data_IF_702939307164
#
_entry.id   IF_702939307164
#
_cell.length_a   1.000
_cell.length_b   1.000
_cell.length_c   1.000
_cell.angle_alpha   90.00
_cell.angle_beta   90.00
_cell.angle_gamma   90.00
#
_symmetry.space_group_name_H-M   'P 1'
#
loop_
_entity.id
_entity.type
_entity.pdbx_description
1 polymer ?
#
# COMPACT_ATOMS: atom_id res chain seq x y z
N UNK A 1 -6.44 -24.34 -19.22
CA UNK A 1 -6.12 -22.78 -17.94
C UNK A 1 -6.67 -21.88 -18.16
N UNK A 2 -7.42 -21.66 -17.30
CA UNK A 2 -8.19 -19.84 -17.37
C UNK A 2 -6.92 -18.68 -16.83
N UNK A 3 -6.74 -18.13 -18.13
CA UNK A 3 -5.82 -16.99 -18.01
C UNK A 3 -6.58 -15.87 -17.61
N UNK A 4 -7.56 -15.70 -17.49
CA UNK A 4 -8.43 -14.30 -16.82
C UNK A 4 -8.38 -14.38 -15.31
N UNK A 5 -8.52 -15.98 -14.97
CA UNK A 5 -8.75 -16.07 -13.65
C UNK A 5 -7.66 -15.83 -12.48
N UNK A 6 -6.26 -16.25 -13.29
CA UNK A 6 -5.23 -16.16 -13.04
C UNK A 6 -4.15 -14.58 -12.68
N UNK A 7 -4.79 -13.87 -14.38
CA UNK A 7 -4.28 -12.94 -14.38
C UNK A 7 -5.11 -11.95 -13.19
N UNK A 8 -6.24 -12.14 -13.00
CA UNK A 8 -6.81 -11.44 -11.47
C UNK A 8 -6.61 -11.89 -9.81
N UNK A 9 -6.37 -13.57 -10.04
CA UNK A 9 -5.68 -13.73 -8.65
C UNK A 9 -4.45 -12.93 -8.55
N UNK A 10 -3.50 -13.28 -9.70
CA UNK A 10 -1.74 -12.42 -9.57
C UNK A 10 -2.25 -10.97 -9.58
N UNK A 11 -3.13 -10.20 -9.77
CA UNK A 11 -3.60 -8.78 -9.85
C UNK A 11 -4.18 -8.34 -7.90
N UNK A 12 -4.87 -9.09 -7.50
CA UNK A 12 -5.22 -9.21 -6.35
C UNK A 12 -3.85 -9.63 -5.38
N UNK A 13 -3.41 -9.79 -5.51
CA UNK A 13 -2.11 -10.33 -4.96
C UNK A 13 -0.98 -8.64 -5.20
N UNK A 14 -0.78 -8.46 -6.23
CA UNK A 14 -0.19 -6.71 -6.54
C UNK A 14 -1.10 -5.70 -5.67
N UNK A 15 -2.09 -5.43 -5.87
CA UNK A 15 -2.66 -4.66 -5.13
C UNK A 15 -2.57 -5.02 -3.88
N UNK A 16 -2.65 -5.57 -3.41
CA UNK A 16 -2.34 -6.06 -1.78
C UNK A 16 -0.80 -5.96 -1.58
N UNK A 17 0.03 -5.94 -2.36
CA UNK A 17 1.87 -5.96 -2.13
C UNK A 17 2.00 -4.06 -2.36
N UNK A 18 0.99 -3.65 -3.19
CA UNK A 18 0.82 -1.88 -3.45
C UNK A 18 0.55 -1.31 -1.88
N UNK A 19 -0.25 -1.86 -1.46
CA UNK A 19 -1.13 -0.91 -0.29
C UNK A 19 -0.38 -2.03 0.97
N UNK A 20 0.55 -2.76 1.10
CA UNK A 20 1.14 -2.93 2.22
C UNK A 20 2.04 -2.28 2.22
N UNK A 21 3.30 -1.57 0.77
CA UNK A 21 4.44 -1.08 0.85
C UNK A 21 3.58 0.60 0.89
N UNK A 22 2.72 0.84 0.79
CA UNK A 22 2.20 2.16 0.99
C UNK A 22 2.27 2.82 2.37
N UNK A 23 1.93 1.93 3.23
CA UNK A 23 1.96 1.77 4.72
C UNK A 23 3.73 2.24 5.38
N UNK A 24 4.04 2.07 4.38
CA UNK A 24 5.78 2.04 5.09
C UNK A 24 5.92 3.50 4.95
N UNK A 25 6.59 4.30 6.08
CA UNK A 25 6.52 5.52 5.95
C UNK A 25 7.86 6.18 5.25
N UNK A 26 8.35 7.08 4.45
CA UNK A 26 9.02 8.11 3.46
C UNK A 26 9.88 8.73 4.03
N UNK A 27 9.12 9.36 5.21
CA UNK A 27 9.89 10.10 6.15
C UNK A 27 9.31 12.09 5.26
N UNK A 28 8.07 11.13 4.19
CA UNK A 28 7.54 12.73 3.44
C UNK A 28 5.74 12.55 4.04
N UNK A 29 5.49 13.94 3.60
CA UNK A 29 3.97 14.70 4.49
C UNK A 29 3.25 14.25 3.24
N UNK A 30 2.67 13.03 3.22
CA UNK A 30 1.71 12.66 2.04
C UNK A 30 -0.08 12.41 2.80
N UNK A 31 -0.66 13.20 2.18
CA UNK A 31 -2.30 13.05 3.07
C UNK A 31 -2.49 11.71 2.87
N UNK A 32 -1.90 10.34 2.48
CA UNK A 32 -2.91 9.33 2.12
C UNK A 32 -2.18 8.86 4.26
N UNK A 33 -1.40 9.18 4.85
CA UNK A 33 -1.10 9.02 6.36
C UNK A 33 -1.88 9.08 6.94
N UNK A 34 -2.67 10.24 7.27
CA UNK A 34 -3.89 10.73 7.67
C UNK A 34 -5.43 10.56 7.19
N UNK A 35 -5.54 10.35 5.72
CA UNK A 35 -6.71 10.86 5.18
C UNK A 35 -7.92 9.25 5.58
N UNK A 36 -7.35 8.15 6.31
CA UNK A 36 -8.57 6.68 6.34
C UNK A 36 -8.37 6.93 7.86
N UNK A 37 -7.60 7.75 8.56
CA UNK A 37 -7.48 8.05 10.09
C UNK A 37 -9.45 8.06 10.68
N UNK A 38 -10.17 7.60 11.13
CA UNK A 38 -11.07 7.72 11.47
C UNK A 38 -11.23 8.84 12.87
N UNK A 39 -11.73 9.74 13.27
CA UNK A 39 -11.44 10.58 14.28
C UNK A 39 -13.25 10.88 14.77
N UNK A 40 -13.74 10.87 16.28
CA UNK A 40 -15.11 11.32 16.88
C UNK A 40 -15.06 12.75 16.58
N UNK A 41 -15.98 13.17 15.90
CA UNK A 41 -16.55 14.20 15.78
C UNK A 41 -18.14 14.85 15.78
N UNK A 42 -18.59 16.16 16.53
CA UNK A 42 -19.18 16.63 17.06
C UNK A 42 -19.88 16.31 17.92
N UNK A 43 -19.28 16.36 19.23
CA UNK A 43 -19.25 15.93 20.56
C UNK A 43 -19.07 14.16 20.60
N UNK A 44 -17.98 13.34 19.79
CA UNK A 44 -18.38 12.14 19.20
C UNK A 44 -19.59 11.30 19.27
N UNK A 45 -20.30 12.23 18.51
CA UNK A 45 -21.29 11.69 18.37
C UNK A 45 -21.26 10.96 16.99
N UNK A 46 -20.55 11.30 16.02
CA UNK A 46 -20.33 11.12 14.45
C UNK A 46 -18.46 9.88 14.65
N UNK A 47 -18.25 9.29 13.69
CA UNK A 47 -17.04 8.78 13.70
C UNK A 47 -16.76 8.81 12.28
N UNK A 48 -15.95 9.39 11.49
CA UNK A 48 -15.67 10.23 10.25
C UNK A 48 -14.06 10.60 10.00
N UNK A 49 -13.95 9.73 8.80
CA UNK A 49 -12.31 9.89 8.35
C UNK A 49 -12.15 11.21 8.38
N UNK A 50 -10.67 11.59 8.40
CA UNK A 50 -10.23 12.99 8.06
C UNK A 50 -10.25 13.21 7.11
N UNK A 51 -10.41 12.71 5.93
CA UNK A 51 -11.14 13.70 4.42
C UNK A 51 -12.12 13.60 4.05
N UNK A 52 -13.29 12.94 5.17
CA UNK A 52 -14.58 13.61 4.93
C UNK A 52 -15.18 14.94 6.01
N UNK A 53 -14.45 15.09 6.68
CA UNK A 53 -14.16 16.55 7.51
C UNK A 53 -13.31 18.01 6.96
N UNK A 54 -12.05 17.47 6.42
CA UNK A 54 -11.18 18.40 6.24
C UNK A 54 -10.38 18.14 4.73
N UNK A 55 -9.96 19.17 4.58
CA UNK A 55 -8.89 19.21 3.41
C UNK A 55 -7.79 18.89 3.58
N UNK A 56 -7.12 18.00 3.29
CA UNK A 56 -5.42 17.34 3.62
C UNK A 56 -4.31 17.92 2.83
N UNK A 57 -3.58 19.11 2.79
CA UNK A 57 -2.66 19.35 1.44
C UNK A 57 -1.04 19.25 2.38
N UNK A 58 -0.43 18.96 1.33
CA UNK A 58 1.31 18.75 1.98
C UNK A 58 1.74 19.90 1.20
N UNK A 59 2.45 20.81 1.58
CA UNK A 59 2.92 22.41 1.03
C UNK A 59 4.48 22.29 0.85
N UNK A 60 4.97 21.29 2.06
CA UNK A 60 6.64 20.95 1.84
C UNK A 60 6.64 19.34 2.05
N UNK A 61 7.60 18.40 1.44
CA UNK A 61 7.73 17.65 1.88
C UNK A 61 7.80 17.07 3.88
N UNK A 62 7.60 17.76 4.27
CA UNK A 62 7.71 17.47 5.64
C UNK A 62 6.32 18.02 6.18
N UNK A 63 5.54 18.31 5.85
CA UNK A 63 4.38 19.59 6.77
C UNK A 63 3.01 18.82 5.87
N UNK A 64 2.52 18.40 6.84
CA UNK A 64 0.79 17.87 6.65
C UNK A 64 0.21 19.42 6.84
N UNK A 65 -1.05 19.70 6.55
CA UNK A 65 -2.26 20.62 6.57
C UNK A 65 -2.96 20.21 6.20
N UNK A 66 -4.29 20.59 7.52
CA UNK A 66 -5.40 20.00 7.61
C UNK A 66 -6.21 20.99 7.83
N UNK A 67 -6.89 21.75 6.96
CA UNK A 67 -8.38 22.38 6.66
C UNK A 67 -9.22 22.31 6.84
N UNK A 68 -9.81 21.55 8.25
CA UNK A 68 -11.29 21.59 8.63
C UNK A 68 -12.54 22.41 7.67
N UNK A 69 -13.52 21.76 7.12
CA UNK A 69 -14.88 22.73 6.55
C UNK A 69 -15.67 23.02 7.73
N UNK A 70 -15.66 22.64 8.85
CA UNK A 70 -16.34 23.11 10.07
C UNK A 70 -15.13 23.47 10.77
N UNK A 71 -14.82 24.73 11.04
CA UNK A 71 -13.66 24.75 12.07
C UNK A 71 -13.92 24.94 13.49
N UNK A 72 -15.37 24.31 13.74
CA UNK A 72 -15.45 23.89 15.15
C UNK A 72 -14.66 23.16 15.45
N UNK A 73 -14.63 21.82 14.66
CA UNK A 73 -14.13 20.41 14.96
C UNK A 73 -13.03 20.51 15.12
N UNK A 74 -12.06 21.46 14.81
CA UNK A 74 -10.50 21.59 15.01
C UNK A 74 -9.90 20.74 16.01
N UNK A 75 -10.53 21.00 17.15
CA UNK A 75 -9.93 20.44 18.60
C UNK A 75 -10.29 19.00 18.57
N UNK A 76 -11.14 18.43 17.99
CA UNK A 76 -11.34 16.84 17.72
C UNK A 76 -10.78 16.28 16.27
N UNK A 77 -10.94 16.68 15.50
CA UNK A 77 -9.40 16.41 14.38
C UNK A 77 -8.51 16.22 15.55
N UNK A 78 -7.73 17.33 15.77
CA UNK A 78 -6.69 17.06 16.39
C UNK A 78 -6.32 16.10 17.62
N UNK A 79 -7.20 16.16 18.45
CA UNK A 79 -6.97 14.99 19.44
C UNK A 79 -7.59 13.60 18.81
N UNK A 80 -8.56 13.32 17.61
CA UNK A 80 -8.36 12.18 17.27
C UNK A 80 -7.24 11.67 16.45
N UNK A 81 -6.09 12.51 15.89
CA UNK A 81 -4.99 12.25 15.51
C UNK A 81 -4.08 11.83 16.54
N UNK A 82 -4.02 12.52 17.60
CA UNK A 82 -3.64 12.21 18.64
C UNK A 82 -3.85 10.98 19.18
N UNK A 83 -4.89 10.66 19.68
CA UNK A 83 -5.44 9.24 20.37
C UNK A 83 -5.29 8.42 19.17
N UNK A 84 -4.80 8.02 18.05
CA UNK A 84 -4.33 7.22 16.88
C UNK A 84 -3.07 6.70 17.14
N UNK A 85 -2.20 7.52 17.63
CA UNK A 85 -1.19 7.15 18.28
C UNK A 85 0.14 6.57 17.33
N UNK A 86 -0.29 7.74 15.89
CA UNK A 86 0.66 7.48 14.81
C UNK A 86 1.92 8.07 15.07
N UNK A 87 2.52 8.86 15.78
CA UNK A 87 3.55 9.11 16.36
C UNK A 87 3.49 10.60 15.98
N UNK A 88 2.46 10.85 15.45
CA UNK A 88 1.94 12.58 15.02
C UNK A 88 2.00 14.10 15.90
N UNK A 89 2.62 15.01 15.87
CA UNK A 89 2.43 15.82 16.72
C UNK A 89 1.73 16.99 16.07
N UNK A 90 0.10 16.59 16.43
CA UNK A 90 -0.78 17.90 15.43
C UNK A 90 -0.62 19.20 16.35
N UNK A 91 -0.54 20.65 15.45
CA UNK A 91 -0.51 22.04 15.65
C UNK A 91 -1.35 22.37 15.44
N UNK A 92 -2.03 23.05 15.82
CA UNK A 92 -3.33 24.64 15.40
C UNK A 92 -2.74 25.41 15.84
N UNK A 93 -3.04 25.89 14.05
CA UNK A 93 -2.11 26.98 13.43
C UNK A 93 -3.49 28.29 12.97
N UNK A 94 -4.13 29.26 13.46
CA UNK A 94 -5.75 29.53 13.64
C UNK A 94 -6.57 28.46 13.05
N UNK A 95 -7.16 28.56 11.54
CA UNK A 95 -8.58 27.68 11.65
C UNK A 95 -7.77 26.81 10.89
N UNK A 96 -6.80 26.24 10.83
CA UNK A 96 -5.92 24.65 10.27
C UNK A 96 -5.20 24.10 11.76
N UNK A 97 -4.64 22.72 11.38
CA UNK A 97 -4.24 21.56 11.70
C UNK A 97 -3.03 21.70 11.12
N UNK A 98 -1.49 21.78 11.32
CA UNK A 98 -0.45 21.47 11.04
C UNK A 98 0.42 20.65 11.70
N UNK A 99 1.53 19.57 11.34
CA UNK A 99 1.48 18.50 11.40
C UNK A 99 2.87 18.66 10.40
N UNK A 100 3.84 18.88 11.56
CA UNK A 100 5.10 18.71 11.32
C UNK A 100 6.06 17.00 11.47
N UNK A 101 6.73 16.64 10.24
CA UNK A 101 7.14 14.88 10.40
C UNK A 101 8.61 15.71 10.53
N UNK A 102 8.85 14.72 11.62
CA UNK A 102 10.83 14.56 11.39
C UNK A 102 11.16 14.06 10.67
N UNK A 103 12.35 14.18 9.88
CA UNK A 103 12.91 13.35 8.77
C UNK A 103 13.56 11.82 9.44
N UNK A 104 13.38 11.26 8.64
CA UNK A 104 14.24 9.74 9.11
C UNK A 104 15.75 9.73 9.40
N UNK A 105 15.80 9.52 10.70
CA UNK A 105 17.64 8.89 10.53
C UNK A 105 17.88 7.99 9.59
N UNK A 106 19.36 7.59 9.37
CA UNK A 106 19.85 6.66 8.70
C UNK A 106 19.21 5.41 8.77
N UNK A 107 19.29 5.15 10.63
CA UNK A 107 18.77 3.93 10.72
C UNK A 107 17.21 3.11 10.80
N UNK A 108 16.33 4.73 10.69
CA UNK A 108 15.12 4.16 10.40
C UNK A 108 14.85 4.34 9.18
N UNK A 109 15.89 4.61 8.31
CA UNK A 109 15.60 4.35 6.65
C UNK A 109 16.15 3.00 6.80
N UNK A 110 17.04 2.08 7.16
CA UNK A 110 17.82 1.15 7.14
C UNK A 110 16.75 0.10 7.43
N UNK A 111 15.98 0.45 8.85
CA UNK A 111 14.89 -0.58 9.09
C UNK A 111 13.85 -0.62 8.39
N UNK A 112 12.94 0.18 7.74
CA UNK A 112 12.03 0.70 6.46
C UNK A 112 12.56 -0.03 5.28
N UNK A 113 13.93 -0.07 5.03
CA UNK A 113 14.29 -1.08 3.46
C UNK A 113 14.29 -2.44 4.02
N UNK A 114 14.67 -2.82 5.00
CA UNK A 114 14.18 -4.08 5.17
C UNK A 114 13.09 -4.62 5.45
N UNK A 115 12.37 -3.79 6.04
CA UNK A 115 10.91 -4.06 6.01
C UNK A 115 10.27 -4.36 4.72
N UNK A 116 10.67 -2.97 3.52
CA UNK A 116 10.15 -3.37 2.13
C UNK A 116 10.45 -4.40 1.62
N UNK A 117 11.31 -5.25 1.86
CA UNK A 117 12.30 -6.43 1.39
C UNK A 117 11.18 -7.60 1.76
N UNK A 118 11.31 -7.40 2.81
CA UNK A 118 10.46 -8.58 3.63
C UNK A 118 9.11 -8.68 2.55
N UNK A 119 8.60 -7.59 2.84
CA UNK A 119 6.61 -7.24 2.40
C UNK A 119 6.80 -7.60 0.80
N UNK A 120 7.67 -7.18 0.01
CA UNK A 120 7.91 -7.45 -1.52
C UNK A 120 8.35 -8.82 -1.49
N UNK A 121 9.05 -9.62 -0.80
CA UNK A 121 9.12 -11.13 -1.03
C UNK A 121 8.28 -11.87 -0.70
N UNK A 122 7.54 -11.36 0.74
CA UNK A 122 5.84 -12.04 0.48
C UNK A 122 5.19 -11.69 -0.22
N UNK A 123 5.07 -10.78 -0.95
CA UNK A 123 4.57 -10.84 -2.59
C UNK A 123 5.16 -11.99 -3.32
N UNK A 124 6.10 -12.01 -4.00
CA UNK A 124 6.70 -12.57 -4.37
C UNK A 124 6.49 -14.27 -4.43
N UNK A 125 6.17 -14.65 -2.88
CA UNK A 125 5.78 -15.64 -2.36
C UNK A 125 4.47 -16.22 -2.46
N UNK A 126 3.32 -15.30 -2.70
CA UNK A 126 2.35 -15.14 -3.08
C UNK A 126 1.98 -15.65 -4.81
N UNK A 127 2.22 -14.87 -5.33
CA UNK A 127 2.82 -15.01 -6.99
C UNK A 127 3.27 -16.35 -7.50
N UNK A 128 4.08 -16.78 -6.36
CA UNK A 128 4.78 -17.96 -6.58
C UNK A 128 3.31 -19.05 -6.40
N UNK A 129 2.90 -18.87 -5.52
CA UNK A 129 1.93 -19.58 -5.11
C UNK A 129 1.25 -20.25 -5.95
N UNK A 130 0.39 -18.66 -6.46
CA UNK A 130 -0.86 -19.05 -7.56
C UNK A 130 -0.23 -19.84 -8.70
N UNK A 131 0.92 -19.22 -9.39
CA UNK A 131 1.96 -20.40 -10.47
C UNK A 131 1.63 -21.38 -10.10
N UNK A 132 1.92 -22.19 -9.09
CA UNK A 132 1.95 -23.65 -8.54
C UNK A 132 0.68 -23.64 -8.97
N UNK A 133 -0.12 -23.27 -8.12
CA UNK A 133 -1.93 -24.22 -7.94
C UNK A 133 -2.26 -24.05 -9.87
N UNK A 134 -1.72 -23.06 -10.51
CA UNK A 134 -1.86 -22.94 -12.11
C UNK A 134 -1.72 -24.37 -12.83
N UNK A 135 -0.39 -24.26 -12.50
CA UNK A 135 0.35 -25.56 -13.24
C UNK A 135 0.08 -26.96 -12.42
N UNK A 136 0.18 -27.32 -11.35
CA UNK A 136 -1.08 -28.60 -11.22
C UNK A 136 -2.23 -28.72 -12.13
N UNK A 137 -3.49 -27.35 -11.81
CA UNK A 137 -4.21 -27.72 -13.01
C UNK A 137 -4.07 -27.92 -14.31
N UNK A 138 -3.08 -27.81 -14.96
CA UNK A 138 -2.87 -27.66 -16.15
C UNK A 138 -2.12 -29.38 -16.24
N UNK A 139 -1.41 -29.97 -15.19
CA UNK A 139 -0.59 -31.15 -15.33
C UNK A 139 -2.16 -31.92 -14.90
N UNK A 140 -2.95 -31.90 -14.39
CA UNK A 140 -4.71 -32.81 -14.12
C UNK A 140 -5.21 -32.58 -15.81
N UNK A 141 -5.22 -31.43 -16.28
CA UNK A 141 -5.24 -31.62 -17.26
C UNK A 141 -4.74 -32.24 -18.21
N UNK A 142 -3.86 -32.22 -18.16
CA UNK A 142 -2.91 -33.82 -19.13
C UNK A 142 -2.96 -34.85 -18.65
N UNK A 143 -2.92 -35.09 -17.49
CA UNK A 143 -3.27 -36.59 -17.02
C UNK A 143 -4.75 -37.16 -17.42
N UNK A 144 -5.59 -36.22 -17.36
CA UNK A 144 -7.04 -36.47 -17.48
C UNK A 144 -7.56 -36.88 -19.25
N UNK A 145 -5.96 -36.76 -20.25
CA UNK A 145 -6.14 -36.45 -21.40
C UNK A 145 -7.33 -35.65 -22.30
N UNK A 146 -7.38 -34.04 -21.71
CA UNK A 146 -8.11 -33.09 -21.40
C UNK A 146 -7.69 -32.29 -22.83
N UNK A 147 -6.33 -32.07 -22.30
CA UNK A 147 -5.33 -31.43 -23.30
C UNK A 147 -4.39 -31.80 -23.85
N UNK A 148 -3.46 -31.73 -25.05
CA UNK A 148 -2.65 -32.01 -25.86
C UNK A 148 -1.18 -32.10 -24.93
N UNK A 149 0.26 -32.30 -25.63
CA UNK A 149 1.07 -32.24 -25.01
C UNK A 149 1.61 -30.77 -25.64
N UNK A 150 1.54 -30.88 -26.85
CA UNK A 150 1.64 -29.26 -27.33
C UNK A 150 1.09 -28.19 -26.43
N UNK A 151 -0.19 -28.11 -26.17
CA UNK A 151 -1.14 -27.25 -25.13
C UNK A 151 -0.47 -27.53 -24.32
N UNK A 152 -0.42 -28.51 -23.81
CA UNK A 152 0.64 -28.35 -22.38
C UNK A 152 1.59 -27.23 -22.41
N UNK A 153 2.84 -27.16 -23.07
CA UNK A 153 3.41 -26.79 -23.43
C UNK A 153 3.11 -25.32 -23.23
N UNK A 154 2.63 -24.96 -24.80
CA UNK A 154 1.98 -23.47 -24.47
C UNK A 154 1.50 -23.41 -23.37
N UNK A 155 0.25 -23.65 -22.76
CA UNK A 155 -0.14 -23.22 -21.09
C UNK A 155 1.12 -22.91 -20.50
N UNK A 156 2.22 -23.65 -20.38
CA UNK A 156 3.08 -23.93 -19.24
C UNK A 156 3.98 -22.09 -19.54
N UNK A 157 4.25 -21.83 -20.66
CA UNK A 157 4.89 -21.17 -21.29
C UNK A 157 4.45 -19.32 -20.98
N UNK A 158 2.83 -19.63 -20.96
CA UNK A 158 1.90 -18.50 -20.96
C UNK A 158 1.57 -17.90 -19.70
N UNK A 159 1.48 -19.19 -18.78
CA UNK A 159 1.46 -19.07 -17.22
C UNK A 159 2.57 -18.37 -16.53
N UNK A 160 4.15 -18.69 -17.33
CA UNK A 160 5.81 -18.22 -17.09
C UNK A 160 5.79 -16.81 -17.43
N UNK A 161 4.69 -16.60 -18.75
CA UNK A 161 4.82 -15.34 -18.90
C UNK A 161 4.50 -13.93 -18.21
N UNK A 162 3.18 -14.52 -17.91
CA UNK A 162 2.32 -13.85 -16.93
C UNK A 162 2.85 -13.89 -15.83
N UNK A 163 3.46 -14.79 -15.06
CA UNK A 163 4.15 -14.88 -13.58
C UNK A 163 5.49 -13.77 -13.54
N UNK A 164 5.94 -13.85 -14.73
CA UNK A 164 7.38 -12.95 -14.85
C UNK A 164 6.92 -11.30 -14.63
N UNK A 165 5.67 -11.34 -15.70
CA UNK A 165 5.29 -9.64 -15.85
C UNK A 165 4.70 -9.09 -14.56
N UNK A 166 3.93 -10.00 -13.37
CA UNK A 166 3.77 -9.69 -12.29
C UNK A 166 5.06 -9.44 -11.25
N UNK A 167 5.54 -10.24 -11.33
CA UNK A 167 7.06 -9.94 -10.46
C UNK A 167 7.79 -9.19 -11.00
N UNK A 168 7.91 -8.43 -12.43
CA UNK A 168 8.59 -7.69 -12.55
C UNK A 168 7.37 -5.99 -11.93
N UNK A 169 6.38 -5.94 -12.24
CA UNK A 169 5.25 -5.42 -11.50
C UNK A 169 5.63 -4.96 -10.15
N UNK A 170 5.89 -5.64 -9.67
CA UNK A 170 6.28 -6.13 -7.85
C UNK A 170 7.65 -5.52 -8.00
N UNK A 171 8.65 -5.88 -8.08
CA UNK A 171 9.83 -5.25 -8.30
C UNK A 171 10.21 -3.74 -8.63
N UNK A 172 9.49 -3.20 -9.69
CA UNK A 172 9.29 -1.61 -10.26
C UNK A 172 8.65 -0.86 -9.04
N UNK A 173 7.32 -1.86 -8.32
CA UNK A 173 6.97 -1.32 -6.92
C UNK A 173 7.89 -0.76 -6.14
N UNK A 174 8.58 -1.99 -5.62
CA UNK A 174 9.72 -2.03 -5.06
C UNK A 174 10.91 -0.81 -5.19
N UNK A 175 11.18 -0.73 -6.11
CA UNK A 175 12.41 0.33 -6.70
C UNK A 175 11.79 1.78 -6.31
N UNK A 176 10.48 1.88 -6.57
CA UNK A 176 9.92 3.04 -6.55
C UNK A 176 10.25 3.66 -5.10
N UNK A 177 9.16 2.81 -4.07
CA UNK A 177 9.46 3.05 -3.01
C UNK A 177 10.42 2.67 -2.27
N UNK A 178 12.08 1.97 -2.79
CA UNK A 178 13.25 2.03 -2.19
C UNK A 178 13.85 3.68 -2.43
N UNK A 179 13.40 4.15 -3.49
CA UNK A 179 13.85 5.64 -3.99
C UNK A 179 13.10 6.53 -3.16
N UNK A 180 12.18 6.62 -2.78
CA UNK A 180 11.57 7.63 -1.92
C UNK A 180 12.02 7.67 -0.50
N UNK A 181 12.19 6.20 -0.11
CA UNK A 181 12.95 6.43 1.27
C UNK A 181 14.57 6.24 1.74
N UNK A 182 15.05 6.42 0.11
CA UNK A 182 16.50 7.25 0.40
C UNK A 182 16.47 8.60 -0.28
N UNK A 183 15.79 9.00 -1.00
CA UNK A 183 15.64 10.44 -1.37
C UNK A 183 15.47 11.49 0.10
N UNK A 184 16.53 12.42 -0.09
CA UNK A 184 16.35 13.41 1.21
C UNK A 184 16.11 14.85 0.89
#
# INVERSE_FOLDING_TARGET
>A
MDETSIRSKMQDVLDMVITDIGTIRTGRATPALIEELVVAAYGGTQRLKVNELATITSPDPQTLVIDPWDKSIIGEIKQGILSANIGFNPSIDGEIIRISLPPLTTEDREKYVKLLSTKLESGRVMIRQVRSEAMREIKKDFEEKKISEDEKFGQEKKLQEITDEFVEKIDKAGENKERELLQV
#
